data_IF_836161663329
#
_entry.id   IF_836161663329
#
_cell.length_a   1.000
_cell.length_b   1.000
_cell.length_c   1.000
_cell.angle_alpha   90.00
_cell.angle_beta   90.00
_cell.angle_gamma   90.00
#
_symmetry.space_group_name_H-M   'P 1'
#
loop_
_entity.id
_entity.type
_entity.pdbx_description
1 polymer ?
#
# COMPACT_ATOMS: atom_id res chain seq x y z
N UNK A 1 -83.79 16.59 -1.97
CA UNK A 1 -83.16 16.78 -0.35
C UNK A 1 -82.04 15.93 -0.01
N UNK A 2 -80.99 16.69 0.19
CA UNK A 2 -80.81 17.85 0.60
C UNK A 2 -79.93 18.83 -0.41
N UNK A 3 -80.41 19.92 -0.70
CA UNK A 3 -79.16 21.46 -0.95
C UNK A 3 -78.38 21.29 0.11
N UNK A 4 -77.10 22.25 -0.13
CA UNK A 4 -76.08 22.93 0.74
C UNK A 4 -75.19 23.36 -0.19
N UNK A 5 -75.51 24.86 -0.90
CA UNK A 5 -74.77 25.42 -1.48
C UNK A 5 -73.14 25.76 -0.42
N UNK A 6 -72.03 25.99 -1.18
CA UNK A 6 -71.85 27.41 -1.40
C UNK A 6 -71.01 28.06 -2.08
N UNK A 7 -70.56 28.78 -2.93
CA UNK A 7 -70.09 29.77 -3.45
C UNK A 7 -69.41 30.88 -2.98
N UNK A 8 -67.27 31.22 -3.26
CA UNK A 8 -67.19 32.08 -2.87
C UNK A 8 -65.89 32.11 -3.85
N UNK A 9 -65.50 33.08 -4.97
CA UNK A 9 -64.60 33.43 -5.68
C UNK A 9 -63.36 34.75 -4.87
N UNK A 10 -62.61 34.34 -5.76
CA UNK A 10 -61.71 35.41 -6.18
C UNK A 10 -59.94 34.58 -5.98
N UNK A 11 -59.61 34.85 -7.28
CA UNK A 11 -58.99 36.00 -7.74
C UNK A 11 -57.46 35.76 -7.82
N UNK A 12 -56.64 35.46 -9.40
CA UNK A 12 -55.65 36.68 -9.68
C UNK A 12 -54.33 35.67 -9.15
N UNK A 13 -53.76 35.24 -10.14
CA UNK A 13 -52.24 35.23 -10.69
C UNK A 13 -51.30 35.17 -9.75
N UNK A 14 -50.50 34.33 -9.97
CA UNK A 14 -49.27 34.32 -9.80
C UNK A 14 -48.67 33.44 -10.65
N UNK A 15 -48.00 34.44 -12.14
CA UNK A 15 -46.96 33.92 -12.93
C UNK A 15 -45.85 34.27 -11.84
N UNK A 16 -45.39 33.15 -11.73
CA UNK A 16 -43.79 33.05 -11.83
C UNK A 16 -42.84 31.81 -11.93
N UNK A 17 -42.15 31.02 -13.16
CA UNK A 17 -40.67 30.35 -12.87
C UNK A 17 -40.61 29.45 -12.04
N UNK A 18 -40.95 28.52 -12.74
CA UNK A 18 -39.88 27.29 -12.72
C UNK A 18 -38.57 27.59 -13.03
N UNK A 19 -37.96 28.62 -12.67
CA UNK A 19 -36.84 28.78 -12.95
C UNK A 19 -35.76 27.41 -12.54
N UNK A 20 -35.42 26.69 -13.60
CA UNK A 20 -34.26 25.65 -14.02
C UNK A 20 -33.47 26.51 -12.96
N UNK A 21 -33.21 25.88 -11.98
CA UNK A 21 -31.70 26.51 -11.01
C UNK A 21 -30.90 25.53 -11.33
N UNK A 22 -30.25 25.67 -12.68
CA UNK A 22 -28.90 24.98 -12.78
C UNK A 22 -27.50 25.13 -11.84
N UNK A 23 -27.87 24.73 -10.53
CA UNK A 23 -27.10 25.31 -9.58
C UNK A 23 -25.89 25.18 -9.78
N UNK A 24 -24.80 26.01 -10.47
CA UNK A 24 -23.37 26.12 -10.95
C UNK A 24 -23.10 26.01 -8.98
N UNK A 25 -22.09 24.36 -9.21
CA UNK A 25 -21.67 24.34 -7.86
C UNK A 25 -20.27 25.35 -8.02
N UNK A 26 -20.30 26.10 -6.73
CA UNK A 26 -18.74 26.98 -6.63
C UNK A 26 -17.68 25.85 -6.32
N UNK A 27 -16.30 27.46 -7.24
CA UNK A 27 -15.64 26.42 -7.31
C UNK A 27 -14.53 25.61 -6.18
N UNK A 28 -14.83 26.38 -5.11
CA UNK A 28 -14.75 25.16 -3.79
C UNK A 28 -15.20 23.71 -3.34
N UNK A 29 -16.61 23.86 -3.80
CA UNK A 29 -17.33 22.67 -3.76
C UNK A 29 -16.92 21.92 -4.86
N UNK A 30 -16.53 22.45 -6.34
CA UNK A 30 -15.78 21.28 -6.90
C UNK A 30 -14.44 20.81 -6.79
N UNK A 31 -13.78 21.65 -6.27
CA UNK A 31 -12.11 21.40 -6.21
C UNK A 31 -12.29 20.51 -4.33
N UNK A 32 -13.40 20.22 -4.04
CA UNK A 32 -13.65 19.64 -2.55
C UNK A 32 -13.75 18.08 -2.70
N UNK A 33 -15.11 18.64 -4.07
CA UNK A 33 -15.87 17.09 -5.05
C UNK A 33 -14.25 16.44 -5.26
N UNK A 34 -13.36 17.17 -6.26
CA UNK A 34 -12.31 16.59 -6.95
C UNK A 34 -11.39 15.37 -5.63
N UNK A 35 -10.97 16.48 -4.47
CA UNK A 35 -10.22 16.16 -3.47
C UNK A 35 -10.93 14.86 -2.95
N UNK A 36 -12.19 14.67 -2.84
CA UNK A 36 -12.53 13.27 -2.49
C UNK A 36 -12.72 12.06 -3.01
N UNK A 37 -12.80 12.38 -4.32
CA UNK A 37 -12.73 11.61 -5.47
C UNK A 37 -11.35 10.93 -5.45
N UNK A 38 -10.47 11.99 -5.72
CA UNK A 38 -8.62 11.65 -5.83
C UNK A 38 -8.22 10.70 -4.51
N UNK A 39 -9.03 11.26 -2.82
CA UNK A 39 -8.86 10.47 -2.30
C UNK A 39 -9.24 8.97 -2.05
N UNK A 40 -10.42 8.81 -2.57
CA UNK A 40 -11.15 7.58 -2.37
C UNK A 40 -10.05 6.58 -3.67
N UNK A 41 -9.64 7.37 -4.65
CA UNK A 41 -8.60 6.70 -5.69
C UNK A 41 -7.57 6.31 -5.06
N UNK A 42 -6.70 6.89 -4.72
CA UNK A 42 -5.99 6.89 -3.41
C UNK A 42 -5.68 4.98 -2.58
N UNK A 43 -7.37 5.42 -1.85
CA UNK A 43 -7.68 4.31 -1.06
C UNK A 43 -7.64 2.72 -2.31
N UNK A 44 -8.03 3.01 -3.17
CA UNK A 44 -8.65 1.67 -3.82
C UNK A 44 -7.07 1.23 -4.50
N UNK A 45 -5.84 2.38 -4.57
CA UNK A 45 -4.25 1.48 -4.99
C UNK A 45 -3.87 0.83 -3.46
N UNK A 46 -4.43 1.39 -2.05
CA UNK A 46 -4.03 0.79 -1.10
C UNK A 46 -4.35 -0.73 -0.74
N UNK A 47 -6.11 -0.75 -1.73
CA UNK A 47 -6.66 -1.70 -1.12
C UNK A 47 -5.98 -2.88 -2.01
N UNK A 48 -6.31 -2.52 -3.71
CA UNK A 48 -5.62 -3.58 -4.70
C UNK A 48 -4.03 -4.08 -3.93
N UNK A 49 -2.94 -3.28 -3.53
CA UNK A 49 -2.24 -3.29 -2.98
C UNK A 49 -2.03 -4.77 -1.63
N UNK A 50 -3.20 -4.33 -0.66
CA UNK A 50 -2.93 -5.25 0.26
C UNK A 50 -3.65 -6.98 -0.29
N UNK A 51 -4.72 -6.70 -1.18
CA UNK A 51 -5.50 -7.66 -2.22
C UNK A 51 -4.28 -8.12 -2.85
N UNK A 52 -3.20 -8.05 -3.90
CA UNK A 52 -2.03 -8.24 -4.52
C UNK A 52 -1.49 -8.95 -3.07
N UNK A 53 -0.72 -8.22 -2.31
CA UNK A 53 -0.07 -8.95 -1.46
C UNK A 53 -0.38 -10.51 -0.71
N UNK A 54 -1.80 -10.33 -0.35
CA UNK A 54 -2.52 -11.62 0.31
C UNK A 54 -2.20 -13.04 -0.78
N UNK A 55 -2.49 -12.05 -2.31
CA UNK A 55 -2.21 -13.33 -3.19
C UNK A 55 -1.02 -14.04 -3.50
N UNK A 56 -0.03 -13.05 -3.27
CA UNK A 56 1.36 -13.10 -4.02
C UNK A 56 2.15 -13.59 -2.67
N UNK A 57 1.50 -13.10 -1.32
CA UNK A 57 2.70 -13.84 -0.31
C UNK A 57 3.18 -14.96 0.03
N UNK A 58 2.12 -16.13 0.11
CA UNK A 58 2.70 -17.71 0.00
C UNK A 58 3.40 -17.68 -1.46
N UNK A 59 2.93 -17.78 -2.49
CA UNK A 59 4.02 -17.85 -3.31
C UNK A 59 5.88 -17.58 -2.78
N UNK A 60 5.81 -16.29 -2.35
CA UNK A 60 7.19 -15.37 -2.26
C UNK A 60 7.60 -15.95 -1.00
N UNK A 61 6.58 -16.50 0.20
CA UNK A 61 7.54 -17.56 1.26
C UNK A 61 7.88 -19.17 1.32
N UNK A 62 7.17 -19.37 -0.23
CA UNK A 62 7.76 -20.89 -0.64
C UNK A 62 8.62 -20.96 -1.53
N UNK A 63 9.16 -20.10 -2.01
CA UNK A 63 9.87 -19.66 -2.84
C UNK A 63 11.57 -20.00 -2.65
N UNK A 64 12.48 -21.16 -2.94
CA UNK A 64 13.87 -21.16 -2.51
C UNK A 64 14.77 -20.56 -3.28
N UNK A 65 14.46 -19.61 -4.20
CA UNK A 65 15.39 -18.85 -4.93
C UNK A 65 16.29 -19.45 -6.26
N UNK A 66 15.55 -20.50 -6.36
CA UNK A 66 16.55 -21.76 -7.44
C UNK A 66 16.45 -21.64 -8.67
N UNK A 67 14.97 -21.10 -9.07
CA UNK A 67 14.75 -21.59 -10.56
C UNK A 67 14.77 -20.09 -11.15
N UNK A 68 14.75 -20.21 -12.74
CA UNK A 68 14.73 -18.79 -13.31
C UNK A 68 13.35 -18.17 -13.67
N UNK A 69 12.52 -19.00 -13.48
CA UNK A 69 10.90 -18.53 -13.84
C UNK A 69 10.36 -17.98 -12.03
N UNK A 70 11.60 -18.18 -11.01
CA UNK A 70 11.52 -17.47 -9.42
C UNK A 70 11.62 -16.31 -9.77
N UNK A 71 13.11 -16.01 -10.54
CA UNK A 71 13.39 -14.94 -10.46
C UNK A 71 12.72 -13.76 -11.49
N UNK A 72 12.27 -14.18 -12.14
CA UNK A 72 11.32 -13.50 -12.92
C UNK A 72 10.17 -13.10 -12.80
N UNK A 73 9.38 -13.81 -11.40
CA UNK A 73 8.00 -13.89 -10.87
C UNK A 73 8.45 -12.87 -9.98
N UNK A 74 9.93 -12.70 -9.07
CA UNK A 74 10.32 -12.09 -7.94
C UNK A 74 10.07 -10.27 -8.76
N UNK A 75 10.59 -10.48 -10.00
CA UNK A 75 10.96 -9.19 -10.59
C UNK A 75 9.95 -8.74 -10.98
N UNK A 76 8.77 -9.77 -11.75
CA UNK A 76 7.50 -8.62 -12.04
C UNK A 76 6.81 -8.08 -10.51
N UNK A 77 6.41 -8.67 -9.68
CA UNK A 77 6.28 -7.98 -8.13
C UNK A 77 6.46 -7.50 -7.69
N UNK A 78 8.29 -6.73 -7.90
CA UNK A 78 9.18 -6.06 -7.92
C UNK A 78 8.14 -4.89 -8.23
N UNK A 79 8.31 -4.84 -9.66
CA UNK A 79 8.06 -4.05 -10.90
C UNK A 79 6.38 -3.88 -10.35
N UNK A 80 5.31 -4.07 -10.17
CA UNK A 80 4.22 -3.82 -10.05
C UNK A 80 3.96 -2.88 -8.56
N UNK A 81 4.99 -3.28 -7.89
CA UNK A 81 5.25 -2.78 -6.20
C UNK A 81 5.61 -0.94 -6.69
N UNK A 82 6.60 -0.95 -7.20
CA UNK A 82 7.27 0.32 -7.81
C UNK A 82 6.28 1.16 -8.54
N UNK A 83 5.67 0.50 -9.44
CA UNK A 83 4.39 1.15 -10.45
C UNK A 83 3.61 1.76 -9.23
N UNK A 84 3.20 0.87 -8.42
CA UNK A 84 1.77 1.01 -7.75
C UNK A 84 2.05 2.26 -6.59
N UNK A 85 3.44 2.45 -6.41
CA UNK A 85 3.63 3.41 -5.22
C UNK A 85 3.90 5.15 -5.97
N UNK A 86 4.47 4.70 -7.11
CA UNK A 86 4.95 5.80 -7.85
C UNK A 86 3.34 6.53 -8.02
N UNK A 87 2.60 5.87 -8.54
CA UNK A 87 1.08 6.14 -8.62
C UNK A 87 0.50 6.30 -7.33
N UNK A 88 0.16 5.95 -6.08
CA UNK A 88 0.24 6.30 -4.78
C UNK A 88 0.58 7.47 -4.56
N UNK A 89 2.32 7.44 -4.44
CA UNK A 89 2.80 8.73 -4.01
C UNK A 89 2.16 10.03 -4.61
N UNK A 90 1.99 9.95 -6.44
CA UNK A 90 1.71 11.00 -7.07
C UNK A 90 0.49 11.28 -6.38
N UNK A 91 -0.46 10.48 -6.18
CA UNK A 91 -1.49 11.02 -5.62
C UNK A 91 -2.00 11.67 -3.96
N UNK A 92 -1.48 10.96 -3.56
CA UNK A 92 -0.84 11.52 -1.77
C UNK A 92 -0.53 12.97 -2.03
N UNK A 93 0.49 13.49 -3.18
CA UNK A 93 1.28 14.53 -3.13
C UNK A 93 -0.16 15.90 -3.65
N UNK A 94 -1.15 15.24 -4.78
CA UNK A 94 -1.97 16.41 -5.30
C UNK A 94 -2.52 16.82 -3.87
N UNK A 95 -3.23 15.89 -3.45
CA UNK A 95 -3.92 15.69 -2.67
C UNK A 95 -3.99 16.66 -0.99
N UNK A 96 -2.50 16.32 -0.86
CA UNK A 96 -2.06 17.16 0.15
C UNK A 96 -1.50 18.71 -0.61
N UNK A 97 -1.27 18.86 -1.83
CA UNK A 97 -1.29 20.25 -2.26
C UNK A 97 -2.82 20.71 -2.58
N UNK A 98 -3.84 20.10 -2.57
CA UNK A 98 -5.36 20.68 -2.45
C UNK A 98 -5.65 21.10 -0.88
N UNK A 99 -5.09 20.18 -0.66
CA UNK A 99 -5.34 20.32 1.19
C UNK A 99 -5.18 21.51 1.59
N UNK A 100 -3.69 21.79 1.55
CA UNK A 100 -2.99 23.08 1.85
C UNK A 100 -3.77 24.44 1.26
N UNK A 101 -4.03 24.33 0.00
CA UNK A 101 -5.14 25.38 -1.01
C UNK A 101 -6.16 25.71 -0.11
N UNK A 102 -6.97 24.08 -0.03
CA UNK A 102 -8.67 24.63 1.00
C UNK A 102 -7.88 25.36 2.43
N UNK A 103 -7.10 25.08 3.12
CA UNK A 103 -6.59 25.85 4.45
C UNK A 103 -6.12 27.64 4.16
N UNK A 104 -5.44 27.58 3.23
CA UNK A 104 -5.22 29.24 3.14
C UNK A 104 -6.39 29.81 2.35
N UNK A 105 -7.22 28.99 1.74
CA UNK A 105 -8.12 29.85 1.14
C UNK A 105 -9.57 29.92 2.64
N UNK A 106 -9.41 29.36 3.81
CA UNK A 106 -10.33 29.59 4.90
C UNK A 106 -11.69 28.85 4.19
N UNK A 107 -11.45 28.36 3.41
CA UNK A 107 -13.20 27.37 2.52
C UNK A 107 -13.55 26.62 3.48
N UNK A 108 -13.05 25.79 4.26
CA UNK A 108 -12.87 24.12 5.03
C UNK A 108 -12.85 24.96 6.30
N UNK A 109 -13.73 24.33 7.24
CA UNK A 109 -13.23 24.25 8.72
C UNK A 109 -11.87 23.42 8.78
N UNK A 110 -10.88 23.85 9.68
CA UNK A 110 -9.36 23.75 10.18
C UNK A 110 -9.51 21.86 10.86
N UNK A 111 -10.80 21.86 11.29
CA UNK A 111 -10.86 20.43 11.85
C UNK A 111 -10.93 19.25 10.69
N UNK A 112 -11.50 19.60 9.80
CA UNK A 112 -11.73 18.68 8.50
C UNK A 112 -10.81 18.67 7.72
N UNK A 113 -10.05 19.91 7.27
CA UNK A 113 -8.58 19.75 6.88
C UNK A 113 -7.76 18.45 7.48
N UNK A 114 -8.02 18.64 9.07
CA UNK A 114 -6.93 17.90 9.64
C UNK A 114 -6.99 16.13 9.59
N UNK A 115 -8.54 15.74 9.64
CA UNK A 115 -9.09 14.84 9.65
C UNK A 115 -8.94 14.22 8.29
N UNK A 116 -8.42 14.46 7.14
CA UNK A 116 -8.26 14.50 5.98
C UNK A 116 -6.78 14.37 5.79
N UNK A 117 -5.98 15.11 6.20
CA UNK A 117 -4.55 14.80 6.38
C UNK A 117 -4.31 13.66 7.13
N UNK A 118 -5.13 13.34 8.36
CA UNK A 118 -5.01 12.29 9.46
C UNK A 118 -5.21 10.52 8.20
N UNK A 119 -5.97 11.10 7.75
CA UNK A 119 -6.48 9.90 6.58
C UNK A 119 -5.75 9.90 5.69
N UNK A 120 -4.99 10.64 5.09
CA UNK A 120 -3.98 10.26 4.33
C UNK A 120 -2.90 9.51 4.68
N UNK A 121 -2.28 10.19 5.99
CA UNK A 121 -1.35 9.91 6.82
C UNK A 121 -1.37 7.93 6.89
N UNK A 122 -2.25 7.90 7.20
CA UNK A 122 -2.65 6.30 7.97
C UNK A 122 -2.68 5.72 6.42
N UNK A 123 -3.57 5.69 5.35
CA UNK A 123 -3.26 5.08 4.35
C UNK A 123 -1.87 4.90 3.38
N UNK A 124 -1.32 5.56 3.85
CA UNK A 124 0.16 6.04 3.79
C UNK A 124 1.09 4.74 4.28
N UNK A 125 1.21 4.89 5.50
CA UNK A 125 1.08 4.33 6.60
C UNK A 125 1.00 2.64 6.37
N UNK A 126 -0.52 2.36 5.88
CA UNK A 126 -1.05 1.20 5.36
C UNK A 126 -0.35 0.20 4.09
N UNK A 127 -0.06 1.12 3.29
CA UNK A 127 0.36 0.93 2.10
C UNK A 127 2.21 0.86 1.91
N UNK A 128 3.01 1.05 3.11
CA UNK A 128 3.92 1.11 3.03
C UNK A 128 4.73 0.44 4.19
N UNK A 129 3.94 -0.86 4.70
CA UNK A 129 3.67 -2.20 5.80
C UNK A 129 3.67 -2.84 4.72
N UNK A 130 2.63 -2.68 3.77
CA UNK A 130 2.77 -3.97 2.82
C UNK A 130 3.86 -4.14 1.72
N UNK A 131 3.92 -2.80 1.03
CA UNK A 131 5.71 -3.17 0.61
C UNK A 131 6.99 -3.61 1.24
N UNK A 132 7.47 -3.24 2.63
CA UNK A 132 8.33 -3.29 3.14
C UNK A 132 8.04 -4.76 3.95
N UNK A 133 6.56 -5.59 4.03
CA UNK A 133 6.70 -7.00 4.40
C UNK A 133 6.99 -8.00 2.63
N UNK A 134 6.19 -7.34 1.70
CA UNK A 134 6.79 -7.91 -0.07
C UNK A 134 8.06 -7.89 0.00
N UNK A 135 8.74 -6.70 0.29
CA UNK A 135 10.34 -6.69 -0.16
C UNK A 135 10.71 -7.85 1.22
N UNK A 136 10.64 -7.54 1.99
CA UNK A 136 11.22 -8.76 3.22
C UNK A 136 11.08 -9.99 2.60
N UNK A 137 9.86 -10.63 2.45
CA UNK A 137 9.38 -12.04 1.63
C UNK A 137 10.59 -11.88 0.46
N UNK A 138 10.43 -11.61 -0.38
CA UNK A 138 11.46 -11.59 -1.94
C UNK A 138 13.32 -11.41 -1.14
N UNK A 139 13.33 -10.68 -0.10
CA UNK A 139 14.48 -10.82 0.49
C UNK A 139 15.20 -12.08 1.13
N UNK A 140 13.99 -12.81 1.39
CA UNK A 140 14.47 -13.95 2.76
C UNK A 140 14.43 -14.89 1.44
N UNK A 141 13.70 -15.16 0.23
CA UNK A 141 13.96 -16.00 -0.46
C UNK A 141 15.25 -16.24 -1.28
N UNK A 142 16.26 -15.04 -0.95
CA UNK A 142 17.15 -15.04 -1.57
C UNK A 142 18.60 -15.30 -1.26
N UNK A 143 18.55 -15.77 0.44
CA UNK A 143 19.07 -16.25 1.09
C UNK A 143 19.63 -17.78 1.58
N UNK A 144 20.22 -18.49 0.65
CA UNK A 144 20.35 -19.58 0.70
C UNK A 144 21.98 -19.78 0.54
N UNK A 145 22.73 -20.36 1.62
CA UNK A 145 24.05 -20.34 1.40
C UNK A 145 24.20 -21.40 0.06
N UNK A 146 24.71 -21.07 -0.66
CA UNK A 146 25.08 -22.16 -1.92
C UNK A 146 26.97 -22.62 -1.67
N UNK A 147 26.69 -23.71 -0.52
CA UNK A 147 27.89 -24.52 -0.04
C UNK A 147 27.56 -25.63 -0.81
N UNK A 148 28.28 -25.93 -1.81
CA UNK A 148 28.13 -26.61 -2.83
C UNK A 148 29.58 -27.17 -2.90
N UNK A 149 30.13 -27.93 -1.87
CA UNK A 149 31.10 -28.64 -1.48
C UNK A 149 30.58 -30.13 -1.89
N UNK A 150 30.61 -30.10 -3.21
CA UNK A 150 30.93 -31.49 -3.50
C UNK A 150 32.21 -32.24 -2.99
N UNK A 151 31.87 -33.41 -2.26
CA UNK A 151 32.84 -34.44 -1.77
C UNK A 151 32.10 -35.85 -2.46
N UNK A 152 32.79 -35.96 -3.78
CA UNK A 152 32.87 -37.23 -4.33
C UNK A 152 32.93 -38.05 -3.22
N UNK A 153 32.55 -39.80 -3.64
CA UNK A 153 32.79 -40.52 -2.83
C UNK A 153 33.92 -41.85 -3.87
N UNK A 154 34.51 -42.18 -3.27
CA UNK A 154 35.46 -43.52 -4.15
C UNK A 154 36.52 -43.92 -2.39
N UNK A 155 36.06 -44.62 -2.16
CA UNK A 155 36.96 -45.53 -0.66
C UNK A 155 38.21 -46.11 -1.25
N UNK A 156 39.24 -46.01 0.04
CA UNK A 156 40.77 -46.95 -0.59
C UNK A 156 40.46 -47.21 1.16
N UNK A 157 40.39 -48.38 1.73
CA UNK A 157 41.30 -49.39 2.55
C UNK A 157 42.89 -48.99 2.82
N UNK A 158 43.56 -48.79 3.43
CA UNK A 158 45.02 -48.77 4.04
C UNK A 158 44.95 -48.87 6.05
N UNK A 159 44.93 -50.26 6.57
CA UNK A 159 45.50 -50.54 7.68
C UNK A 159 46.61 -50.21 8.08
N UNK A 160 46.93 -49.68 9.65
CA UNK A 160 47.74 -49.93 10.64
C UNK A 160 49.18 -49.31 10.88
N UNK A 161 49.17 -48.82 11.96
CA UNK A 161 50.13 -48.90 13.28
C UNK A 161 50.22 -47.65 13.51
N UNK A 162 50.53 -48.33 14.97
CA UNK A 162 50.59 -47.33 16.74
C UNK A 162 52.13 -46.92 16.42
N UNK A 163 52.53 -45.99 16.65
CA UNK A 163 53.68 -45.90 18.17
C UNK A 163 53.68 -44.85 19.51
N UNK A 164 53.23 -45.22 20.54
CA UNK A 164 53.64 -44.06 21.62
C UNK A 164 54.79 -43.39 21.74
N UNK A 165 54.96 -42.35 22.36
CA UNK A 165 56.05 -41.87 23.26
C UNK A 165 55.93 -40.57 23.74
N UNK A 166 55.75 -40.03 24.74
CA UNK A 166 56.17 -39.67 25.94
C UNK A 166 56.76 -37.90 26.09
N UNK A 167 56.16 -36.95 26.96
CA UNK A 167 56.51 -35.93 27.49
C UNK A 167 58.04 -35.85 28.26
N UNK A 168 58.31 -34.25 28.52
CA UNK A 168 57.86 -33.42 29.56
C UNK A 168 58.21 -32.03 29.05
N UNK A 169 57.69 -31.52 29.94
CA UNK A 169 57.75 -29.90 30.47
C UNK A 169 59.27 -29.35 30.87
N UNK A 170 59.31 -28.18 30.81
CA UNK A 170 59.63 -27.20 32.15
C UNK A 170 59.29 -26.15 32.32
N UNK A 171 58.15 -25.74 33.11
CA UNK A 171 58.12 -24.86 34.11
C UNK A 171 58.88 -23.80 33.94
N UNK A 172 58.98 -22.14 33.96
CA UNK A 172 58.96 -21.55 35.32
C UNK A 172 59.15 -19.75 34.85
N UNK A 173 58.29 -19.40 35.86
CA UNK A 173 58.57 -17.69 36.43
C UNK A 173 59.59 -16.78 35.64
N UNK A 174 59.18 -15.59 35.59
CA UNK A 174 59.64 -14.80 35.89
C UNK A 174 58.77 -13.33 35.64
#
# INVERSE_FOLDING_TARGET
>A
MFIVNNIHAQASSIVNMSSSSSSTLSNSDRNFIEFTRCLYKAKSVVQELQTFSTAVGPTLSNSSGQFEYEVDFTSRVKQYLDDSFCKFNHMCKILLLVLSRLELGQTVRRERIDSFRQELVEEWRKASIIKQDLLKLIQCSRTIPTDKTFTDDTPYDSVTTSSETTTPEPASDS
#
